data_IF_264963064679
#
_entry.id   IF_264963064679
#
_cell.length_a   1.000
_cell.length_b   1.000
_cell.length_c   1.000
_cell.angle_alpha   90.00
_cell.angle_beta   90.00
_cell.angle_gamma   90.00
#
_symmetry.space_group_name_H-M   'P 1'
#
loop_
_entity.id
_entity.type
_entity.pdbx_description
1 polymer ?
#
# COMPACT_ATOMS: atom_id res chain seq x y z
N UNK A 1 -16.75 -35.75 33.38
CA UNK A 1 -16.77 -34.81 34.35
C UNK A 1 -17.59 -33.72 33.35
N UNK A 2 -19.18 -33.85 33.32
CA UNK A 2 -19.16 -32.68 32.44
C UNK A 2 -19.18 -31.56 33.60
N UNK A 3 -18.13 -30.32 32.98
CA UNK A 3 -18.02 -29.14 33.22
C UNK A 3 -19.64 -28.30 33.54
N UNK A 4 -19.52 -27.80 34.29
CA UNK A 4 -20.28 -27.21 34.89
C UNK A 4 -20.01 -25.58 33.56
N UNK A 5 -20.98 -25.37 32.81
CA UNK A 5 -20.88 -23.98 31.86
C UNK A 5 -21.70 -23.08 32.92
N UNK A 6 -20.79 -22.40 34.06
CA UNK A 6 -21.47 -21.29 34.50
C UNK A 6 -22.98 -20.34 33.31
N UNK A 7 -23.62 -20.02 34.30
CA UNK A 7 -24.50 -19.02 32.87
C UNK A 7 -23.31 -18.08 31.82
N UNK A 8 -23.53 -18.32 30.75
CA UNK A 8 -23.43 -17.01 29.96
C UNK A 8 -23.41 -15.83 30.26
N UNK A 9 -22.35 -15.01 30.27
CA UNK A 9 -22.63 -13.87 30.49
C UNK A 9 -22.81 -13.11 29.03
N UNK A 10 -23.79 -12.83 28.99
CA UNK A 10 -23.89 -11.86 27.50
C UNK A 10 -23.44 -10.28 27.34
N UNK A 11 -22.56 -10.34 26.18
CA UNK A 11 -21.81 -9.32 25.96
C UNK A 11 -22.16 -9.02 24.78
N UNK A 12 -22.71 -7.32 24.77
CA UNK A 12 -23.27 -6.84 23.70
C UNK A 12 -22.75 -5.71 23.07
N UNK A 13 -22.37 -5.69 21.42
CA UNK A 13 -21.87 -4.98 21.18
C UNK A 13 -22.16 -3.14 21.35
N UNK A 14 -21.38 -2.27 21.67
CA UNK A 14 -21.70 -0.47 22.56
C UNK A 14 -22.12 0.23 20.98
N UNK A 15 -21.59 -0.35 19.85
CA UNK A 15 -21.90 0.66 18.69
C UNK A 15 -21.82 -0.98 17.69
N UNK A 16 -22.92 -0.31 16.20
CA UNK A 16 -22.69 -1.01 15.10
C UNK A 16 -21.36 -1.04 14.85
N UNK A 17 -21.39 -2.23 13.82
CA UNK A 17 -19.70 -2.38 13.44
C UNK A 17 -19.84 -3.98 12.61
N UNK A 18 -18.45 -4.18 12.68
CA UNK A 18 -17.72 -5.52 12.11
C UNK A 18 -17.12 -5.91 13.65
N UNK A 19 -17.07 -7.10 13.59
CA UNK A 19 -16.29 -8.05 15.16
C UNK A 19 -15.95 -8.95 14.23
N UNK A 20 -14.37 -8.82 14.71
CA UNK A 20 -13.28 -9.61 14.14
C UNK A 20 -12.82 -10.18 15.17
N UNK A 21 -12.86 -11.41 15.28
CA UNK A 21 -11.96 -12.27 16.12
C UNK A 21 -10.60 -12.15 16.60
N UNK A 22 -9.61 -11.84 15.57
CA UNK A 22 -8.32 -11.31 15.53
C UNK A 22 -8.17 -10.28 16.45
N UNK A 23 -7.26 -10.57 17.22
CA UNK A 23 -6.98 -9.09 17.94
C UNK A 23 -5.60 -8.79 18.13
N UNK A 24 -4.80 -7.91 18.22
CA UNK A 24 -3.14 -7.89 18.20
C UNK A 24 -3.26 -6.25 19.66
N UNK A 25 -1.93 -6.56 20.61
CA UNK A 25 -2.13 -5.80 21.25
C UNK A 25 -1.16 -4.37 20.97
N UNK A 26 -0.56 -4.58 20.32
CA UNK A 26 0.49 -3.21 20.21
C UNK A 26 0.03 -2.08 19.11
N UNK A 27 -0.50 -2.09 18.30
CA UNK A 27 -1.64 -1.20 16.91
C UNK A 27 -2.45 -0.79 17.29
N UNK A 28 -3.46 -2.00 18.27
CA UNK A 28 -4.90 -1.02 18.23
C UNK A 28 -5.62 -0.15 19.49
N UNK A 29 -4.32 0.05 20.27
CA UNK A 29 -3.82 0.99 20.97
C UNK A 29 -3.23 2.40 20.70
N UNK A 30 -2.65 1.79 19.51
CA UNK A 30 -1.89 3.62 18.64
C UNK A 30 -3.07 3.70 18.19
N UNK A 31 -3.91 4.99 18.97
CA UNK A 31 -4.67 5.93 18.26
C UNK A 31 -4.31 6.16 16.77
N UNK A 32 -5.07 6.42 15.92
CA UNK A 32 -4.91 6.65 14.43
C UNK A 32 -4.19 8.07 14.25
N UNK A 33 -4.82 9.32 15.49
CA UNK A 33 -3.85 10.11 15.50
C UNK A 33 -2.58 10.19 15.65
N UNK A 34 -2.10 9.15 16.70
CA UNK A 34 -0.02 8.91 16.98
C UNK A 34 0.18 8.62 15.59
N UNK A 35 -0.30 7.92 15.03
CA UNK A 35 0.63 7.12 13.72
C UNK A 35 0.54 8.21 12.50
N UNK A 36 -0.42 9.12 12.75
CA UNK A 36 -0.64 10.26 11.68
C UNK A 36 0.32 11.33 11.64
N UNK A 37 0.82 11.52 13.18
CA UNK A 37 1.91 12.48 13.89
C UNK A 37 2.70 12.44 13.79
N UNK A 38 3.40 11.03 13.54
CA UNK A 38 4.52 10.59 13.43
C UNK A 38 5.51 11.04 12.18
N UNK A 39 6.81 11.58 12.51
CA UNK A 39 7.83 11.97 11.12
C UNK A 39 7.94 10.29 10.48
N UNK A 40 8.47 11.05 9.38
CA UNK A 40 8.70 9.66 8.71
C UNK A 40 9.45 8.58 9.13
N UNK A 41 10.63 9.12 9.35
CA UNK A 41 11.66 7.81 10.65
C UNK A 41 11.08 7.15 11.55
N UNK A 42 10.15 8.41 12.46
CA UNK A 42 9.31 7.57 13.50
C UNK A 42 8.21 6.74 13.50
N UNK A 43 7.43 6.90 12.16
CA UNK A 43 6.95 5.98 11.52
C UNK A 43 7.22 4.66 11.67
N UNK A 44 9.08 4.74 10.69
CA UNK A 44 9.64 3.62 9.79
C UNK A 44 9.68 3.02 11.19
N UNK A 45 10.24 3.53 12.53
CA UNK A 45 10.84 2.56 13.28
C UNK A 45 9.93 2.31 14.20
N UNK A 46 8.70 2.58 14.43
CA UNK A 46 7.50 1.72 14.45
C UNK A 46 6.67 0.70 13.40
N UNK A 47 7.01 1.12 12.53
CA UNK A 47 6.41 -0.60 11.71
C UNK A 47 7.83 -1.62 11.72
N UNK A 48 9.31 -1.02 11.58
CA UNK A 48 9.84 -2.02 12.11
C UNK A 48 10.46 -2.61 13.46
N UNK A 49 9.57 -2.34 14.50
CA UNK A 49 9.32 -2.72 15.78
C UNK A 49 8.86 -3.42 16.22
N UNK A 50 8.88 -4.11 17.01
CA UNK A 50 8.08 -5.96 17.01
C UNK A 50 7.14 -6.71 16.89
N UNK A 51 6.94 -7.53 16.23
CA UNK A 51 5.38 -8.42 16.20
C UNK A 51 4.59 -8.01 17.65
N UNK A 52 3.41 -8.09 16.88
CA UNK A 52 2.04 -7.56 17.67
C UNK A 52 1.83 -8.72 18.40
N UNK A 53 1.75 -8.89 19.43
CA UNK A 53 1.29 -9.42 20.74
C UNK A 53 -0.01 -10.08 20.99
N UNK A 54 -0.78 -11.10 21.06
CA UNK A 54 -1.95 -11.03 21.44
C UNK A 54 -2.58 -10.70 22.82
N UNK A 55 -3.85 -9.56 22.49
CA UNK A 55 -4.58 -9.62 24.14
C UNK A 55 -4.80 -10.52 24.77
N UNK A 56 -4.05 -10.63 25.74
CA UNK A 56 -4.88 -11.78 26.99
C UNK A 56 -6.18 -10.88 27.80
N UNK A 57 -7.25 -12.25 27.17
CA UNK A 57 -8.76 -11.98 27.24
C UNK A 57 -9.22 -11.25 26.09
N UNK A 58 -8.89 -10.98 25.52
CA UNK A 58 -9.59 -9.89 24.45
C UNK A 58 -10.28 -11.13 23.56
N UNK A 59 -11.54 -11.40 23.22
CA UNK A 59 -12.37 -12.16 22.34
C UNK A 59 -12.03 -11.49 20.56
N UNK A 60 -11.86 -10.13 20.76
CA UNK A 60 -11.95 -9.32 19.53
C UNK A 60 -11.60 -8.17 18.93
N UNK A 61 -11.95 -7.85 17.97
CA UNK A 61 -11.92 -6.00 17.80
C UNK A 61 -13.30 -6.04 17.39
N UNK A 62 -14.13 -4.90 17.87
CA UNK A 62 -15.34 -3.99 17.16
C UNK A 62 -14.51 -3.01 15.99
N UNK A 63 -14.82 -2.63 14.86
CA UNK A 63 -14.14 -1.81 13.78
C UNK A 63 -15.87 -1.34 13.10
N UNK A 64 -16.07 0.00 13.96
CA UNK A 64 -17.34 0.94 13.58
C UNK A 64 -16.47 1.94 12.42
N UNK A 65 -17.82 2.45 11.65
CA UNK A 65 -17.60 3.13 10.34
C UNK A 65 -17.31 2.20 9.02
N UNK A 66 -17.15 2.70 7.66
CA UNK A 66 -16.95 2.79 6.69
C UNK A 66 -15.85 3.12 6.33
N UNK A 67 -14.91 3.88 6.79
CA UNK A 67 -13.76 4.69 6.24
C UNK A 67 -12.39 3.99 7.04
N UNK A 68 -11.15 3.81 6.62
CA UNK A 68 -9.92 3.16 7.08
C UNK A 68 -8.84 4.36 6.31
N UNK A 69 -8.02 4.16 7.31
CA UNK A 69 -6.36 4.59 7.13
C UNK A 69 -5.33 3.59 6.98
N UNK A 70 -4.52 4.01 5.72
CA UNK A 70 -3.48 3.17 5.75
C UNK A 70 -2.23 4.53 5.67
N UNK A 71 -1.71 4.04 6.75
CA UNK A 71 -0.20 4.98 6.86
C UNK A 71 1.18 3.91 6.45
N UNK A 72 1.85 4.57 5.49
CA UNK A 72 2.89 3.51 4.76
C UNK A 72 4.51 4.42 5.08
N UNK A 73 5.67 3.96 5.10
CA UNK A 73 6.73 4.22 4.66
C UNK A 73 7.58 3.62 3.55
N UNK A 74 8.09 4.82 2.52
CA UNK A 74 8.79 4.22 1.29
C UNK A 74 9.93 5.18 0.48
N UNK A 75 10.76 4.91 -0.01
CA UNK A 75 11.79 6.25 -0.84
C UNK A 75 10.95 7.31 -1.04
N UNK A 76 12.01 8.53 -0.42
CA UNK A 76 11.15 9.48 -1.37
C UNK A 76 10.86 9.37 -3.10
N UNK A 77 11.65 8.88 -3.71
CA UNK A 77 11.70 8.41 -4.99
C UNK A 77 10.46 7.80 -5.10
N UNK A 78 10.02 7.02 -4.41
CA UNK A 78 8.30 6.21 -4.57
C UNK A 78 7.47 7.64 -4.37
N UNK A 79 7.61 8.00 -3.12
CA UNK A 79 6.44 9.11 -2.36
C UNK A 79 6.60 10.33 -3.56
N UNK A 80 7.07 10.87 -4.47
CA UNK A 80 7.30 11.30 -5.82
C UNK A 80 6.05 11.26 -6.25
N UNK A 81 5.64 9.60 -6.79
CA UNK A 81 4.89 9.05 -7.86
C UNK A 81 3.40 9.41 -7.00
N UNK A 82 3.21 9.43 -5.42
CA UNK A 82 2.08 10.27 -5.28
C UNK A 82 1.75 11.43 -5.08
N UNK A 83 2.51 12.03 -6.01
CA UNK A 83 2.42 14.00 -5.72
C UNK A 83 2.21 14.29 -7.08
N UNK A 84 1.58 14.96 -7.25
CA UNK A 84 1.03 15.92 -8.59
C UNK A 84 2.27 16.74 -8.90
N UNK A 85 2.08 17.10 -9.95
CA UNK A 85 3.16 18.10 -10.13
C UNK A 85 2.82 19.72 -9.90
N UNK A 86 2.18 19.79 -8.87
CA UNK A 86 1.81 20.90 -8.07
C UNK A 86 2.56 20.55 -6.47
N UNK A 87 3.40 19.26 -6.65
CA UNK A 87 3.75 18.97 -5.22
C UNK A 87 2.58 18.57 -4.29
N UNK A 88 1.75 18.26 -4.56
CA UNK A 88 0.39 18.21 -3.51
C UNK A 88 0.07 16.55 -3.32
N UNK A 89 -0.43 16.36 -2.84
CA UNK A 89 -1.25 14.58 -3.17
C UNK A 89 -1.60 14.46 -4.29
N UNK A 90 -1.88 13.44 -4.95
CA UNK A 90 -2.88 12.91 -6.24
C UNK A 90 -3.88 13.38 -6.10
N UNK A 91 -4.76 14.22 -6.40
CA UNK A 91 -6.35 14.24 -6.53
C UNK A 91 -7.00 12.61 -7.19
N UNK A 92 -6.47 12.16 -8.30
CA UNK A 92 -7.04 10.87 -8.94
C UNK A 92 -6.67 9.67 -7.90
N UNK A 93 -7.64 8.59 -8.32
CA UNK A 93 -7.65 8.01 -7.00
C UNK A 93 -6.48 6.66 -6.71
N UNK A 94 -5.85 6.35 -6.34
CA UNK A 94 -4.91 4.84 -6.46
C UNK A 94 -5.61 3.79 -5.92
N UNK A 95 -5.08 2.75 -6.52
CA UNK A 95 -5.05 1.46 -6.20
C UNK A 95 -4.38 0.80 -5.21
N UNK A 96 -5.04 0.18 -4.46
CA UNK A 96 -3.90 -0.55 -3.23
C UNK A 96 -4.50 -1.41 -3.21
N UNK A 97 -3.33 -2.47 -2.75
CA UNK A 97 -3.29 -4.40 -3.07
C UNK A 97 -2.30 -4.68 -1.59
N UNK A 98 -3.42 -5.70 -1.10
CA UNK A 98 -2.08 -6.56 -0.05
C UNK A 98 -1.99 -7.63 -0.27
N UNK A 99 -0.76 -8.29 -1.29
CA UNK A 99 -0.28 -9.54 -1.77
C UNK A 99 0.49 -10.03 -0.53
N UNK A 100 -0.40 -11.19 -0.94
CA UNK A 100 -0.28 -12.56 0.34
C UNK A 100 -1.38 -12.71 1.22
N UNK A 101 -2.25 -11.26 1.36
CA UNK A 101 -3.35 -11.12 2.34
C UNK A 101 -4.52 -10.95 1.57
N UNK A 102 -4.62 -10.59 0.38
CA UNK A 102 -5.96 -10.23 -0.01
C UNK A 102 -5.82 -9.54 -1.59
N UNK A 103 -6.11 -10.83 -2.15
CA UNK A 103 -6.06 -10.27 -3.98
C UNK A 103 -6.83 -8.64 -4.22
N UNK A 104 -7.66 -8.20 -3.36
CA UNK A 104 -8.55 -7.51 -3.60
C UNK A 104 -7.52 -5.88 -4.11
N UNK A 105 -7.92 -5.54 -4.70
CA UNK A 105 -7.42 -4.16 -5.23
C UNK A 105 -8.21 -3.00 -4.36
N UNK A 106 -7.92 -1.81 -3.80
CA UNK A 106 -8.99 -0.78 -3.76
C UNK A 106 -8.88 0.17 -3.77
N UNK A 107 -9.56 0.75 -4.27
CA UNK A 107 -10.04 2.71 -4.28
C UNK A 107 -9.17 3.06 -3.53
N UNK A 108 -8.22 3.95 -3.43
CA UNK A 108 -8.11 4.81 -2.22
C UNK A 108 -7.49 6.29 -2.60
N UNK A 109 -7.62 7.02 -1.76
CA UNK A 109 -7.28 8.39 -1.72
C UNK A 109 -6.33 9.07 -1.20
N UNK A 110 -4.92 8.94 -1.97
CA UNK A 110 -3.46 9.83 -1.45
C UNK A 110 -4.35 11.10 -0.58
N UNK A 111 -4.28 10.89 0.86
CA UNK A 111 -4.30 12.43 1.78
C UNK A 111 -3.29 12.65 2.13
N UNK A 112 -2.11 12.66 2.22
CA UNK A 112 -0.42 13.19 3.03
C UNK A 112 0.14 12.31 2.43
N UNK A 113 1.36 13.39 1.80
CA UNK A 113 2.77 12.89 1.99
C UNK A 113 3.64 13.29 2.31
N UNK A 114 4.59 13.14 2.94
CA UNK A 114 5.56 14.00 3.67
C UNK A 114 7.37 13.64 3.31
N UNK A 115 7.68 13.71 2.97
CA UNK A 115 9.15 13.52 2.04
C UNK A 115 10.73 13.97 3.12
N UNK A 116 10.93 13.23 3.61
CA UNK A 116 12.49 13.04 4.12
C UNK A 116 13.27 13.00 3.11
N UNK A 117 14.18 13.81 2.37
CA UNK A 117 15.03 13.87 1.48
C UNK A 117 16.50 13.41 1.93
N UNK A 118 16.83 14.05 2.87
CA UNK A 118 18.23 13.39 3.90
C UNK A 118 18.32 12.13 4.06
N UNK A 119 17.13 11.76 4.76
CA UNK A 119 17.16 10.29 5.03
C UNK A 119 16.29 9.50 4.25
N UNK A 120 16.28 9.52 2.92
CA UNK A 120 15.51 8.68 1.90
C UNK A 120 14.71 8.01 2.39
N UNK A 121 13.30 8.54 3.33
CA UNK A 121 12.33 8.02 3.45
C UNK A 121 11.08 8.92 3.40
N UNK A 122 9.96 8.67 2.70
CA UNK A 122 8.75 9.19 3.01
C UNK A 122 7.76 8.36 3.65
N UNK A 123 6.63 9.13 4.46
CA UNK A 123 5.49 8.95 4.64
C UNK A 123 4.13 9.05 3.74
N UNK A 124 3.47 7.92 3.53
CA UNK A 124 2.22 9.07 3.46
C UNK A 124 1.29 8.08 3.80
N UNK A 125 -0.51 8.57 3.20
CA UNK A 125 -1.51 8.49 4.12
C UNK A 125 -2.45 8.21 3.04
N UNK A 126 -3.14 6.78 2.79
CA UNK A 126 -4.30 6.81 2.24
C UNK A 126 -5.55 6.97 2.72
N UNK A 127 -6.53 6.98 2.24
CA UNK A 127 -7.54 6.99 2.57
C UNK A 127 -8.44 5.59 2.12
N UNK A 128 -9.39 5.18 2.21
CA UNK A 128 -10.04 4.34 1.66
C UNK A 128 -11.42 4.30 2.13
N UNK A 129 -12.51 4.64 1.20
CA UNK A 129 -14.08 3.78 2.07
C UNK A 129 -14.85 2.81 1.33
N UNK A 130 -13.87 1.77 1.29
CA UNK A 130 -14.70 0.77 1.22
C UNK A 130 -14.11 -0.43 2.23
N UNK A 131 -14.69 -1.29 3.20
CA UNK A 131 -14.09 -2.36 3.50
C UNK A 131 -14.86 -3.73 3.06
N UNK A 132 -13.79 -4.75 3.19
CA UNK A 132 -14.05 -6.09 3.35
C UNK A 132 -13.73 -6.96 4.11
N UNK A 133 -13.71 -7.99 4.22
CA UNK A 133 -13.89 -9.30 5.26
C UNK A 133 -11.89 -9.23 5.62
N UNK A 134 -11.35 -9.08 4.35
CA UNK A 134 -9.44 -9.42 4.32
C UNK A 134 -9.29 -8.02 5.29
N UNK A 135 -9.83 -7.05 4.76
CA UNK A 135 -9.01 -5.76 5.07
C UNK A 135 -9.09 -5.50 6.98
N UNK A 136 -10.75 -6.32 7.29
CA UNK A 136 -10.80 -6.24 8.89
C UNK A 136 -10.00 -6.80 9.24
N UNK A 137 -9.08 -8.42 8.70
CA UNK A 137 -8.10 -8.90 9.10
C UNK A 137 -6.62 -8.53 9.19
N UNK A 138 -6.31 -7.00 8.03
CA UNK A 138 -5.29 -6.54 8.18
C UNK A 138 -4.83 -6.41 9.61
N UNK A 139 -3.28 -5.98 9.98
CA UNK A 139 -2.87 -5.84 11.14
C UNK A 139 -1.69 -4.44 10.59
N UNK A 140 -0.64 -5.72 10.26
CA UNK A 140 0.68 -4.91 9.68
C UNK A 140 0.84 -5.72 8.36
N UNK A 141 0.40 -4.71 6.88
CA UNK A 141 0.78 -5.20 5.80
C UNK A 141 1.44 -4.94 5.09
N UNK A 142 2.15 -5.19 4.42
CA UNK A 142 2.99 -4.35 2.70
C UNK A 142 2.28 -4.02 1.66
N UNK A 143 1.83 -2.68 1.39
CA UNK A 143 0.84 -2.43 0.30
C UNK A 143 1.83 -2.60 -1.22
N UNK A 144 0.29 -2.79 -2.20
CA UNK A 144 1.33 -1.96 -3.34
C UNK A 144 0.41 -1.23 -3.74
N UNK A 145 0.95 0.02 -4.32
CA UNK A 145 -0.02 1.28 -4.67
C UNK A 145 0.42 1.33 -6.10
N UNK A 146 -0.74 1.26 -6.97
CA UNK A 146 -0.90 1.80 -8.35
C UNK A 146 -1.35 3.06 -8.73
N UNK A 147 -0.50 4.12 -8.94
CA UNK A 147 -0.74 5.57 -9.38
C UNK A 147 -1.69 5.72 -10.44
N UNK A 148 -1.87 4.82 -11.79
CA UNK A 148 -2.83 4.81 -12.56
C UNK A 148 -2.94 3.31 -13.59
N UNK A 149 -3.59 3.10 -14.29
CA UNK A 149 -3.77 2.58 -15.35
C UNK A 149 -2.30 2.66 -16.56
N UNK A 150 -1.69 1.73 -17.14
CA UNK A 150 -0.85 2.12 -17.69
C UNK A 150 -1.34 1.17 -19.11
N UNK A 151 -2.11 1.38 -20.05
CA UNK A 151 -2.56 0.90 -21.31
C UNK A 151 -1.39 0.51 -21.81
N UNK A 152 -1.03 -0.50 -22.37
CA UNK A 152 0.20 -0.89 -23.41
C UNK A 152 0.39 -2.14 -23.52
N UNK A 153 0.64 -2.69 -24.78
CA UNK A 153 1.13 -3.85 -25.30
C UNK A 153 2.32 -4.71 -24.18
N UNK A 154 2.01 -5.53 -23.54
CA UNK A 154 2.76 -6.88 -22.76
C UNK A 154 3.60 -7.04 -24.10
N UNK A 155 5.07 -6.73 -23.76
CA UNK A 155 6.30 -7.16 -24.58
C UNK A 155 6.67 -7.95 -23.48
N UNK A 156 7.97 -8.85 -23.62
CA UNK A 156 8.92 -9.40 -23.13
C UNK A 156 9.89 -8.46 -23.06
N UNK A 157 10.52 -8.89 -21.97
CA UNK A 157 12.01 -8.11 -21.62
C UNK A 157 13.36 -8.11 -22.66
N UNK A 158 13.46 -9.81 -23.06
CA UNK A 158 13.83 -9.49 -24.20
C UNK A 158 13.77 -9.10 -25.63
N UNK A 159 12.35 -8.84 -25.77
CA UNK A 159 12.02 -7.36 -27.25
C UNK A 159 12.70 -6.67 -27.45
N UNK A 160 12.73 -5.98 -25.30
CA UNK A 160 12.65 -4.55 -24.89
C UNK A 160 14.81 -4.24 -25.99
N UNK A 161 14.72 -3.26 -26.76
CA UNK A 161 15.89 -2.72 -27.52
C UNK A 161 16.40 -1.33 -26.96
N UNK A 162 17.72 -0.89 -26.72
CA UNK A 162 18.18 0.22 -26.09
C UNK A 162 18.31 0.70 -27.30
N UNK A 163 18.12 2.62 -27.94
CA UNK A 163 19.15 3.41 -29.22
C UNK A 163 19.82 4.05 -27.96
N UNK A 164 20.94 4.85 -28.77
CA UNK A 164 22.04 5.84 -28.49
C UNK A 164 20.87 7.01 -28.92
N UNK A 165 21.37 8.01 -28.40
CA UNK A 165 21.24 9.40 -29.40
C UNK A 165 21.97 9.10 -30.60
N UNK A 166 22.87 8.89 -30.88
CA UNK A 166 23.19 8.37 -32.50
C UNK A 166 21.99 7.34 -33.56
N UNK A 167 21.65 6.75 -32.61
CA UNK A 167 20.84 5.70 -33.57
C UNK A 167 21.39 4.22 -33.37
N UNK A 168 22.58 4.32 -32.69
CA UNK A 168 22.79 3.03 -32.48
C UNK A 168 22.44 2.28 -31.86
N UNK A 169 22.49 0.97 -32.09
CA UNK A 169 21.63 0.04 -30.77
C UNK A 169 22.51 0.06 -29.78
N UNK A 170 22.58 -0.23 -28.23
CA UNK A 170 23.34 -0.95 -27.13
C UNK A 170 22.42 -2.32 -26.69
N UNK A 171 23.14 -2.82 -26.46
CA UNK A 171 23.52 -4.42 -25.63
C UNK A 171 22.36 -4.43 -23.98
N UNK A 172 22.38 -3.39 -23.58
CA UNK A 172 22.73 -2.76 -22.14
C UNK A 172 21.58 -1.61 -21.93
N UNK A 173 20.54 -1.17 -21.09
CA UNK A 173 20.46 0.03 -20.36
C UNK A 173 21.79 0.73 -19.62
N UNK A 174 21.87 1.86 -20.55
CA UNK A 174 22.58 2.84 -20.08
C UNK A 174 22.02 4.53 -19.66
N UNK A 175 22.66 5.77 -19.51
CA UNK A 175 21.94 6.86 -18.82
C UNK A 175 21.88 7.41 -20.48
N UNK A 176 20.51 8.11 -20.23
CA UNK A 176 20.10 8.66 -21.67
C UNK A 176 20.29 7.71 -22.68
N UNK A 177 20.11 6.27 -22.49
CA UNK A 177 19.36 5.27 -23.72
C UNK A 177 17.55 5.23 -23.76
N UNK A 178 17.24 5.01 -24.97
CA UNK A 178 15.98 4.94 -25.52
C UNK A 178 15.61 3.99 -25.53
N UNK A 179 14.87 2.84 -24.53
CA UNK A 179 14.17 1.88 -24.54
C UNK A 179 12.36 2.26 -25.82
N UNK A 180 13.06 0.98 -26.07
CA UNK A 180 11.62 0.92 -27.49
C UNK A 180 11.77 -1.06 -27.90
N UNK A 181 11.00 -1.23 -29.04
CA UNK A 181 10.40 -2.37 -29.50
C UNK A 181 10.65 -2.27 -30.96
N UNK A 182 11.14 -3.31 -31.46
CA UNK A 182 10.64 -3.51 -32.94
C UNK A 182 9.43 -3.34 -33.35
N UNK A 183 8.81 -2.99 -33.99
CA UNK A 183 7.51 -3.51 -34.95
C UNK A 183 7.46 -3.93 -35.97
N UNK A 184 7.27 -4.75 -36.92
CA UNK A 184 7.02 -5.18 -37.96
C UNK A 184 5.63 -4.52 -38.98
N UNK A 185 5.89 -3.55 -39.47
CA UNK A 185 5.39 -3.45 -40.54
C UNK A 185 5.08 -3.62 -42.09
N UNK A 186 4.21 -4.64 -42.69
CA UNK A 186 4.34 -5.29 -44.05
C UNK A 186 6.09 -5.53 -43.61
N UNK A 187 7.05 -5.05 -44.31
CA UNK A 187 8.60 -6.21 -44.68
C UNK A 187 9.03 -4.99 -43.95
N UNK A 188 8.83 -4.01 -42.99
CA UNK A 188 9.85 -3.22 -42.41
C UNK A 188 10.20 -3.34 -40.61
N UNK A 189 10.72 -3.08 -39.91
CA UNK A 189 11.00 -3.14 -38.70
C UNK A 189 11.04 -2.17 -38.30
N UNK A 190 10.17 -1.29 -37.32
CA UNK A 190 10.58 -0.09 -37.30
C UNK A 190 10.36 0.50 -35.44
N UNK A 191 11.63 0.91 -34.97
CA UNK A 191 11.42 1.11 -33.81
C UNK A 191 10.80 2.26 -32.83
N UNK A 192 9.66 1.66 -31.91
CA UNK A 192 8.73 2.20 -31.30
C UNK A 192 9.28 2.48 -29.77
#
# INVERSE_FOLDING_TARGET
>A
VQAQLGNPTQITAPTTGYFVRAASSGRLNAGAVDILAQSPEQLKAYLDSDPEMPLDGCVGKLVSGFSWQYAGVCSAKQAEKLLGSDGKPLRTAVEISFPGQSDAALRATVTEVTIDAEQDVARFVLRCNSINGDVLCLNHARARISTGESTGLRVPAAAVHYLKEDGTEAETQGENYIPGVYVKYGNIARFC
#
